data_IF_081235867491
#
_entry.id   IF_081235867491
#
_cell.length_a   1.000
_cell.length_b   1.000
_cell.length_c   1.000
_cell.angle_alpha   90.00
_cell.angle_beta   90.00
_cell.angle_gamma   90.00
#
_symmetry.space_group_name_H-M   'P 1'
#
loop_
_entity.id
_entity.type
_entity.pdbx_description
1 polymer ?
#
# COMPACT_ATOMS: atom_id res chain seq x y z
N UNK A 1 10.84 -28.82 -9.81
CA UNK A 1 11.84 -27.67 -10.03
C UNK A 1 12.57 -27.36 -9.09
N UNK A 2 13.72 -27.60 -9.15
CA UNK A 2 14.73 -27.07 -7.96
C UNK A 2 14.42 -26.00 -7.78
N UNK A 3 14.49 -25.40 -5.90
CA UNK A 3 14.78 -24.49 -5.28
C UNK A 3 15.75 -23.37 -6.10
N UNK A 4 16.68 -23.70 -6.24
CA UNK A 4 17.67 -23.07 -7.12
C UNK A 4 17.20 -22.43 -8.21
N UNK A 5 16.85 -23.27 -9.19
CA UNK A 5 16.17 -22.75 -10.56
C UNK A 5 15.31 -21.66 -10.39
N UNK A 6 14.31 -21.44 -9.03
CA UNK A 6 13.11 -20.81 -8.53
C UNK A 6 13.98 -19.55 -7.93
N UNK A 7 14.78 -19.51 -7.77
CA UNK A 7 15.57 -18.29 -6.98
C UNK A 7 16.34 -17.61 -8.62
N UNK A 8 16.80 -18.18 -9.10
CA UNK A 8 17.71 -17.89 -10.91
C UNK A 8 16.45 -17.12 -11.42
N UNK A 9 15.41 -17.63 -11.51
CA UNK A 9 14.47 -17.21 -11.76
C UNK A 9 13.70 -15.79 -11.49
N UNK A 10 13.83 -15.85 -10.38
CA UNK A 10 12.93 -15.21 -9.44
C UNK A 10 14.06 -13.69 -9.39
N UNK A 11 15.15 -13.50 -9.81
CA UNK A 11 16.33 -12.93 -9.68
C UNK A 11 16.46 -11.97 -11.59
N UNK A 12 16.25 -13.48 -12.10
CA UNK A 12 16.16 -12.90 -13.65
C UNK A 12 15.05 -11.95 -13.98
N UNK A 13 13.98 -12.39 -13.37
CA UNK A 13 13.01 -11.33 -13.88
C UNK A 13 12.63 -10.27 -12.78
N UNK A 14 13.50 -10.12 -11.78
CA UNK A 14 13.62 -9.04 -11.33
C UNK A 14 14.56 -7.60 -12.01
N UNK A 15 15.87 -8.37 -12.59
CA UNK A 15 16.54 -7.96 -13.33
C UNK A 15 16.52 -7.33 -14.89
N UNK A 16 15.64 -8.05 -15.06
CA UNK A 16 15.29 -7.60 -16.23
C UNK A 16 13.63 -6.71 -16.31
N UNK A 17 12.95 -6.51 -15.22
CA UNK A 17 11.89 -5.33 -15.27
C UNK A 17 12.94 -4.21 -14.76
N UNK A 18 13.96 -4.07 -13.61
CA UNK A 18 14.99 -3.20 -13.43
C UNK A 18 15.12 -2.65 -14.61
N UNK A 19 15.99 -3.53 -15.63
CA UNK A 19 16.66 -3.25 -16.98
C UNK A 19 15.34 -2.34 -17.80
N UNK A 20 14.47 -2.85 -17.53
CA UNK A 20 13.42 -2.22 -18.60
C UNK A 20 13.07 -0.61 -17.94
N UNK A 21 12.75 -1.30 -16.79
CA UNK A 21 12.06 0.60 -16.51
C UNK A 21 12.92 1.15 -16.57
N UNK A 22 14.47 1.00 -16.03
CA UNK A 22 15.26 2.14 -16.93
C UNK A 22 15.64 2.39 -18.23
N UNK A 23 15.48 1.41 -18.69
CA UNK A 23 15.37 2.08 -20.26
C UNK A 23 14.09 2.90 -21.11
N UNK A 24 13.20 2.68 -20.06
CA UNK A 24 11.91 3.53 -20.42
C UNK A 24 12.09 4.76 -19.41
N UNK A 25 12.76 5.20 -18.38
CA UNK A 25 12.66 6.38 -17.95
C UNK A 25 13.77 7.01 -18.90
N UNK A 26 14.60 6.16 -18.89
CA UNK A 26 15.99 7.25 -19.94
C UNK A 26 15.48 7.18 -21.40
N UNK A 27 14.51 6.51 -22.22
CA UNK A 27 14.06 7.03 -23.29
C UNK A 27 12.82 8.30 -23.22
N UNK A 28 12.14 7.77 -21.86
CA UNK A 28 11.02 8.54 -21.76
C UNK A 28 11.17 10.31 -21.21
N UNK A 29 12.57 10.26 -20.56
CA UNK A 29 12.99 11.79 -20.06
C UNK A 29 13.96 12.29 -21.01
N UNK A 30 13.10 12.91 -22.27
CA UNK A 30 13.69 14.11 -23.05
C UNK A 30 13.94 14.80 -22.13
N UNK A 31 15.30 14.85 -22.12
CA UNK A 31 15.99 16.34 -22.05
C UNK A 31 15.57 17.45 -20.76
N UNK A 32 14.57 17.82 -19.94
CA UNK A 32 13.96 18.72 -19.44
C UNK A 32 13.51 18.38 -17.83
N UNK A 33 14.27 17.51 -17.45
CA UNK A 33 13.68 17.72 -15.86
C UNK A 33 15.03 17.23 -15.18
N UNK A 34 16.00 18.20 -14.95
CA UNK A 34 17.22 18.52 -14.30
C UNK A 34 16.57 18.74 -13.12
N UNK A 35 17.63 17.86 -12.10
CA UNK A 35 17.56 17.53 -10.86
C UNK A 35 16.47 18.83 -9.61
N UNK A 36 17.08 19.74 -10.35
CA UNK A 36 16.29 20.98 -9.52
C UNK A 36 14.78 21.61 -9.74
N UNK A 37 14.10 20.80 -10.93
CA UNK A 37 13.03 21.22 -10.64
C UNK A 37 11.86 20.76 -10.02
N UNK A 38 12.47 19.49 -8.63
CA UNK A 38 11.66 19.25 -8.11
C UNK A 38 10.68 19.43 -7.05
N UNK A 39 11.62 20.51 -6.35
CA UNK A 39 11.60 21.16 -5.98
C UNK A 39 10.62 22.87 -5.83
N UNK A 40 10.93 23.23 -7.41
CA UNK A 40 10.23 24.51 -7.94
C UNK A 40 8.60 24.23 -8.02
N UNK A 41 8.62 22.34 -8.28
CA UNK A 41 7.45 22.08 -8.76
C UNK A 41 6.49 21.94 -7.46
N UNK A 42 6.66 22.74 -5.92
CA UNK A 42 6.01 22.67 -4.92
C UNK A 42 5.91 24.31 -4.81
N UNK A 43 6.70 25.00 -5.61
CA UNK A 43 6.64 26.14 -5.21
C UNK A 43 5.33 26.81 -6.32
N UNK A 44 5.20 26.56 -7.48
CA UNK A 44 4.51 26.31 -8.57
C UNK A 44 3.05 25.93 -8.20
N UNK A 45 2.73 24.87 -7.11
CA UNK A 45 1.11 24.67 -7.07
C UNK A 45 0.63 25.27 -6.12
N UNK A 46 -0.82 25.42 -6.57
CA UNK A 46 -2.00 26.01 -5.20
C UNK A 46 -1.70 25.02 -4.16
N UNK A 47 -1.16 26.05 -2.82
CA UNK A 47 -1.59 25.11 -1.85
C UNK A 47 -2.67 24.46 -1.12
N UNK A 48 -3.76 25.12 -2.02
CA UNK A 48 -5.38 24.32 -2.14
C UNK A 48 -5.38 23.17 -2.63
N UNK A 49 -3.89 23.07 -3.70
CA UNK A 49 -3.89 21.46 -4.01
C UNK A 49 -3.44 20.62 -3.24
N UNK A 50 -2.92 21.00 -2.74
CA UNK A 50 -2.17 20.08 -1.42
C UNK A 50 -2.74 19.96 -0.25
N UNK A 51 -3.41 20.69 -0.16
CA UNK A 51 -4.33 20.46 1.05
C UNK A 51 -5.52 19.46 0.95
N UNK A 52 -5.94 19.62 -0.71
CA UNK A 52 -6.81 18.44 -0.97
C UNK A 52 -6.71 17.29 -0.93
N UNK A 53 -5.57 16.97 -1.58
CA UNK A 53 -4.47 15.26 -1.40
C UNK A 53 -4.77 15.05 -0.01
N UNK A 54 -4.16 16.27 0.53
CA UNK A 54 -3.98 15.43 2.23
C UNK A 54 -5.23 14.94 2.74
N UNK A 55 -6.03 16.10 2.45
CA UNK A 55 -7.46 15.28 2.95
C UNK A 55 -8.09 14.32 2.71
N UNK A 56 -7.92 14.03 1.02
CA UNK A 56 -8.32 12.72 0.28
C UNK A 56 -7.64 11.99 0.95
N UNK A 57 -6.45 11.72 1.03
CA UNK A 57 -5.12 10.71 1.76
C UNK A 57 -5.91 10.18 3.48
N UNK A 58 -6.47 11.40 4.28
CA UNK A 58 -6.75 11.30 5.55
C UNK A 58 -8.21 10.57 5.37
N UNK A 59 -8.70 11.43 4.25
CA UNK A 59 -10.14 10.32 4.33
C UNK A 59 -10.33 8.80 3.79
N UNK A 60 -9.67 8.51 2.69
CA UNK A 60 -8.94 7.05 1.97
C UNK A 60 -9.03 6.31 3.59
N UNK A 61 -7.79 6.40 4.26
CA UNK A 61 -7.23 6.18 5.74
C UNK A 61 -8.24 6.08 6.78
N UNK A 62 -9.32 6.87 7.04
CA UNK A 62 -10.29 6.62 7.51
C UNK A 62 -11.69 5.93 7.18
N UNK A 63 -11.74 5.77 5.84
CA UNK A 63 -12.91 4.91 5.24
C UNK A 63 -12.08 3.39 5.52
N UNK A 64 -10.48 3.16 5.09
CA UNK A 64 -9.93 2.00 5.47
C UNK A 64 -9.89 1.48 6.96
N UNK A 65 -9.92 2.37 7.76
CA UNK A 65 -10.29 1.95 9.21
C UNK A 65 -11.29 1.63 9.30
N UNK A 66 -11.91 2.40 8.83
CA UNK A 66 -13.63 2.19 9.21
C UNK A 66 -14.35 0.50 8.95
N UNK A 67 -13.70 -0.30 7.92
CA UNK A 67 -14.09 -0.94 7.08
C UNK A 67 -13.28 -2.10 7.50
N UNK A 68 -11.95 -1.83 8.27
CA UNK A 68 -11.30 -3.50 8.77
C UNK A 68 -11.64 -3.01 10.05
N UNK A 69 -12.25 -1.76 10.89
CA UNK A 69 -13.01 -2.14 12.18
C UNK A 69 -14.24 -3.29 11.74
N UNK A 70 -15.50 -3.08 10.70
CA UNK A 70 -16.24 -3.64 10.35
C UNK A 70 -16.05 -5.08 10.57
N UNK A 71 -15.04 -5.96 9.36
CA UNK A 71 -13.91 -6.95 8.88
C UNK A 71 -14.15 -7.76 10.66
N UNK A 72 -12.97 -6.72 11.02
CA UNK A 72 -12.41 -7.32 12.55
C UNK A 72 -13.61 -7.67 13.51
N UNK A 73 -14.37 -6.93 13.62
CA UNK A 73 -15.17 -6.91 15.01
C UNK A 73 -15.83 -7.98 15.26
N UNK A 74 -16.24 -9.40 14.26
CA UNK A 74 -17.23 -10.68 14.51
C UNK A 74 -15.46 -11.20 15.36
N UNK A 75 -14.36 -10.76 15.21
CA UNK A 75 -12.90 -11.59 16.10
C UNK A 75 -12.72 -10.49 17.36
N UNK A 76 -12.46 -9.33 17.39
CA UNK A 76 -12.49 -8.85 18.08
C UNK A 76 -13.14 -7.02 18.18
N UNK A 77 -13.63 -6.93 19.32
CA UNK A 77 -13.86 -5.06 18.97
C UNK A 77 -12.88 -4.19 19.06
N UNK A 78 -12.57 -3.80 18.06
CA UNK A 78 -11.82 -2.70 17.96
C UNK A 78 -12.16 -1.27 18.30
N UNK A 79 -11.20 -0.40 18.61
CA UNK A 79 -12.31 1.33 18.62
C UNK A 79 -11.89 1.62 17.73
N UNK A 80 -12.24 2.85 16.93
CA UNK A 80 -11.91 3.70 15.88
C UNK A 80 -10.47 4.33 15.79
N UNK A 81 -10.14 4.90 16.73
CA UNK A 81 -8.85 5.53 17.11
C UNK A 81 -7.28 3.82 16.56
N UNK A 82 -8.03 3.14 17.31
CA UNK A 82 -6.83 1.54 17.40
C UNK A 82 -6.92 1.06 15.94
N UNK A 83 -8.13 1.27 15.27
CA UNK A 83 -8.10 0.70 13.80
C UNK A 83 -7.67 1.53 13.09
N UNK A 84 -7.74 3.01 13.84
CA UNK A 84 -7.20 4.28 12.71
C UNK A 84 -5.29 4.00 12.55
N UNK A 85 -4.79 3.59 13.52
CA UNK A 85 -3.33 2.92 14.06
C UNK A 85 -2.93 2.31 13.13
N UNK A 86 -3.92 0.92 13.59
CA UNK A 86 -3.15 -0.17 12.81
C UNK A 86 -3.34 0.22 11.03
N UNK A 87 -4.20 0.62 10.55
CA UNK A 87 -4.41 0.79 9.06
C UNK A 87 -2.95 1.76 8.99
N UNK A 88 -2.49 3.32 9.59
CA UNK A 88 -1.74 3.44 9.08
C UNK A 88 -0.32 2.66 9.20
N UNK A 89 -0.47 1.70 10.51
CA UNK A 89 1.29 1.22 10.80
C UNK A 89 0.71 -0.10 9.15
N UNK A 90 0.11 -0.79 9.26
CA UNK A 90 -0.34 -1.87 7.90
C UNK A 90 0.25 -1.28 6.76
N UNK A 91 0.02 0.13 6.37
CA UNK A 91 0.51 0.73 5.22
C UNK A 91 1.96 0.88 5.06
N UNK A 92 2.48 1.54 6.21
CA UNK A 92 3.70 1.34 6.50
C UNK A 92 4.72 0.53 6.26
N UNK A 93 4.04 -0.58 6.96
CA UNK A 93 5.03 -1.98 6.94
C UNK A 93 4.79 -2.66 5.59
N UNK A 94 3.43 -2.43 4.82
CA UNK A 94 3.56 -2.45 3.52
C UNK A 94 4.13 -2.06 2.55
N UNK A 95 4.70 -0.80 3.13
CA UNK A 95 5.41 0.27 2.05
C UNK A 95 6.87 -0.83 1.96
N UNK A 96 7.42 -0.98 3.04
CA UNK A 96 8.78 -1.52 3.17
C UNK A 96 8.95 -2.94 3.25
N UNK A 97 7.81 -3.86 3.01
CA UNK A 97 7.80 -5.23 3.00
C UNK A 97 7.49 -5.37 0.94
N UNK A 98 8.15 -6.57 0.45
CA UNK A 98 7.78 -6.35 -0.70
C UNK A 98 6.62 -7.29 -1.16
N UNK A 99 6.20 -7.03 -1.88
CA UNK A 99 4.48 -7.48 -2.32
C UNK A 99 3.28 -6.89 -1.12
N UNK A 100 3.55 -5.65 -0.67
CA UNK A 100 2.48 -5.43 0.47
C UNK A 100 2.22 -6.50 1.19
N UNK A 101 3.10 -7.36 1.55
CA UNK A 101 2.43 -8.63 2.77
C UNK A 101 2.77 -8.01 4.56
N UNK A 102 3.31 -6.90 4.98
CA UNK A 102 3.46 -6.28 5.62
C UNK A 102 2.48 -5.38 6.40
N UNK A 103 1.33 -5.25 5.42
CA UNK A 103 0.19 -4.56 5.35
C UNK A 103 -1.07 -5.41 6.26
N UNK A 104 -1.03 -7.22 6.17
CA UNK A 104 -1.45 -7.97 7.17
C UNK A 104 -0.78 -7.46 8.67
N UNK A 105 0.61 -7.83 8.59
CA UNK A 105 1.30 -7.74 9.20
C UNK A 105 1.00 -6.37 10.64
N UNK A 106 0.85 -5.22 9.98
CA UNK A 106 0.60 -4.08 10.55
C UNK A 106 -0.46 -4.17 11.46
N UNK A 107 -1.44 -4.81 10.87
CA UNK A 107 -3.16 -4.36 11.17
C UNK A 107 -3.30 -5.18 12.44
N UNK A 108 -2.83 -6.94 11.94
CA UNK A 108 -2.38 -8.01 13.08
C UNK A 108 -2.15 -7.59 14.41
N UNK A 109 -1.24 -7.21 14.09
CA UNK A 109 -0.28 -6.41 15.58
C UNK A 109 -0.95 -5.85 16.56
N UNK A 110 -1.78 -5.39 16.18
CA UNK A 110 -2.93 -4.53 17.23
C UNK A 110 -4.17 -5.34 17.42
N UNK A 111 -4.25 -6.77 17.21
CA UNK A 111 -4.85 -7.80 17.69
C UNK A 111 -4.64 -8.80 18.80
N UNK A 112 -5.05 -8.63 20.21
CA UNK A 112 -4.38 -10.11 20.93
C UNK A 112 -3.79 -11.63 20.17
N UNK A 113 -3.13 -11.85 20.87
CA UNK A 113 -2.09 -12.72 20.04
C UNK A 113 -3.39 -14.25 19.87
N UNK A 114 -4.25 -14.53 20.55
CA UNK A 114 -5.26 -15.61 20.19
C UNK A 114 -6.03 -15.08 18.91
N UNK A 115 -6.11 -13.84 18.47
CA UNK A 115 -7.13 -13.38 17.52
C UNK A 115 -6.45 -13.08 16.55
N UNK A 116 -5.10 -13.09 16.08
CA UNK A 116 -3.78 -12.74 15.12
C UNK A 116 -4.67 -13.54 14.03
N UNK A 117 -4.67 -14.89 13.88
CA UNK A 117 -4.94 -15.34 12.73
C UNK A 117 -6.12 -15.49 12.37
N UNK A 118 -7.30 -15.46 12.87
CA UNK A 118 -8.75 -14.80 12.21
C UNK A 118 -8.83 -13.21 11.51
N UNK A 119 -8.15 -12.39 12.43
CA UNK A 119 -7.88 -11.53 12.20
C UNK A 119 -7.18 -10.86 10.79
N UNK A 120 -6.06 -11.60 10.46
CA UNK A 120 -5.13 -11.55 9.15
C UNK A 120 -6.66 -11.97 8.32
N UNK A 121 -7.27 -13.23 8.22
CA UNK A 121 -8.60 -13.69 6.88
C UNK A 121 -9.26 -12.12 7.05
N UNK A 122 -9.46 -11.84 7.80
CA UNK A 122 -10.24 -10.07 8.14
C UNK A 122 -9.68 -9.15 6.80
N UNK A 123 -8.64 -9.56 7.27
CA UNK A 123 -7.47 -8.14 6.46
C UNK A 123 -7.65 -8.59 4.79
N UNK A 124 -7.33 -9.68 4.70
CA UNK A 124 -7.35 -10.72 3.40
C UNK A 124 -9.05 -9.97 2.60
N UNK A 125 -10.26 -10.41 3.31
CA UNK A 125 -11.15 -10.46 2.68
C UNK A 125 -11.40 -8.26 2.59
N UNK A 126 -10.27 -7.96 3.78
CA UNK A 126 -10.63 -6.39 3.25
C UNK A 126 -10.01 -6.12 1.77
N UNK A 127 -8.91 -6.20 1.48
CA UNK A 127 -7.81 -6.42 0.32
C UNK A 127 -8.85 -6.84 -0.65
N UNK A 128 -9.36 -8.25 -1.16
CA UNK A 128 -10.67 -8.58 -2.02
C UNK A 128 -11.21 -7.62 -2.00
N UNK A 129 -11.77 -7.19 -0.81
CA UNK A 129 -13.03 -5.77 -1.41
C UNK A 129 -12.43 -4.92 -2.15
N UNK A 130 -11.69 -4.35 -1.53
CA UNK A 130 -10.92 -3.58 -2.40
C UNK A 130 -10.44 -3.66 -3.63
N UNK A 131 -9.89 -4.86 -4.34
CA UNK A 131 -9.41 -5.05 -5.56
C UNK A 131 -10.41 -5.63 -6.30
N UNK A 132 -11.73 -6.01 -5.82
CA UNK A 132 -13.39 -6.58 -6.73
C UNK A 132 -13.70 -4.94 -7.05
N UNK A 133 -13.82 -3.59 -6.12
CA UNK A 133 -14.15 -2.44 -6.40
C UNK A 133 -13.11 -2.00 -7.43
N UNK A 134 -12.04 -2.12 -7.42
CA UNK A 134 -10.88 -1.33 -8.05
C UNK A 134 -11.51 -2.28 -9.54
N UNK A 135 -11.41 -3.54 -10.14
CA UNK A 135 -12.40 -4.41 -10.95
C UNK A 135 -13.41 -3.46 -11.86
N UNK A 136 -14.40 -3.14 -10.63
CA UNK A 136 -15.97 -3.28 -11.11
C UNK A 136 -15.90 -1.29 -11.54
N UNK A 137 -15.28 -0.97 -10.92
CA UNK A 137 -15.30 0.92 -10.82
C UNK A 137 -13.89 1.49 -11.84
N UNK A 138 -13.08 1.02 -11.63
CA UNK A 138 -11.59 1.37 -12.01
C UNK A 138 -10.84 0.57 -13.00
N UNK A 139 -11.25 0.16 -13.90
CA UNK A 139 -10.58 -0.57 -15.28
C UNK A 139 -9.48 0.36 -15.22
#
# INVERSE_FOLDING_TARGET
MSRRTLLVLRWAVFLAACAFLYLRLAEGQGNHAGWGGGLSVLSDRPLGLLGLVAAMVLLNWGIEAAKWRWLVAPVEQVGFARAFTATIAGTALGLVTPNRTGEFAGRVLFLAPENRGPGSFATLLGSMAQFVITLALGG
#
